data_IF_866093013365
#
_entry.id   IF_866093013365
#
_cell.length_a   1.000
_cell.length_b   1.000
_cell.length_c   1.000
_cell.angle_alpha   90.00
_cell.angle_beta   90.00
_cell.angle_gamma   90.00
#
_symmetry.space_group_name_H-M   'P 1'
#
loop_
_entity.id
_entity.type
_entity.pdbx_description
1 polymer ?
#
# COMPACT_ATOMS: atom_id res chain seq x y z
N UNK A 1 -38.86 -10.22 -3.76
CA UNK A 1 -37.14 -10.99 -4.38
C UNK A 1 -36.87 -10.43 -4.95
N UNK A 2 -35.19 -9.82 -5.62
CA UNK A 2 -34.93 -9.50 -6.74
C UNK A 2 -33.77 -8.69 -6.71
N UNK A 3 -32.91 -9.79 -6.49
CA UNK A 3 -31.22 -9.50 -6.35
C UNK A 3 -30.88 -8.67 -7.08
N UNK A 4 -31.09 -7.22 -7.32
CA UNK A 4 -29.79 -6.54 -7.88
C UNK A 4 -28.79 -7.23 -7.77
N UNK A 5 -28.20 -8.03 -8.84
CA UNK A 5 -26.87 -8.11 -8.45
C UNK A 5 -26.02 -7.07 -9.34
N UNK A 6 -25.06 -5.93 -8.66
CA UNK A 6 -24.25 -4.87 -9.32
C UNK A 6 -23.15 -5.03 -10.40
N UNK A 7 -23.70 -4.50 -11.16
CA UNK A 7 -23.40 -4.96 -12.83
C UNK A 7 -22.03 -4.58 -12.88
N UNK A 8 -21.16 -4.21 -11.82
CA UNK A 8 -19.29 -4.50 -11.88
C UNK A 8 -19.07 -5.79 -11.29
N UNK A 9 -20.02 -6.58 -10.31
CA UNK A 9 -19.85 -8.10 -9.96
C UNK A 9 -19.67 -8.68 -11.40
N UNK A 10 -20.77 -8.83 -11.72
CA UNK A 10 -20.71 -9.60 -13.32
C UNK A 10 -19.54 -9.58 -14.28
N UNK A 11 -19.25 -8.19 -14.06
CA UNK A 11 -18.36 -7.94 -15.36
C UNK A 11 -17.11 -8.53 -14.45
N UNK A 12 -16.41 -8.39 -13.37
CA UNK A 12 -15.18 -9.25 -13.04
C UNK A 12 -15.24 -10.63 -12.85
N UNK A 13 -16.64 -11.31 -12.87
CA UNK A 13 -16.61 -12.86 -12.77
C UNK A 13 -16.83 -13.05 -13.78
N UNK A 14 -17.51 -12.83 -15.29
CA UNK A 14 -17.04 -12.97 -16.66
C UNK A 14 -15.20 -12.97 -17.15
N UNK A 15 -14.58 -12.25 -16.52
CA UNK A 15 -13.01 -11.70 -16.88
C UNK A 15 -12.00 -12.69 -16.05
N UNK A 16 -12.72 -13.27 -15.13
CA UNK A 16 -12.11 -14.12 -14.03
C UNK A 16 -12.14 -16.10 -14.66
N UNK A 17 -13.64 -16.19 -14.94
CA UNK A 17 -13.32 -17.28 -15.36
C UNK A 17 -13.10 -17.18 -17.43
N UNK A 18 -12.93 -16.32 -18.15
CA UNK A 18 -12.00 -16.34 -19.06
C UNK A 18 -10.72 -16.69 -18.88
N UNK A 19 -10.33 -16.07 -17.75
CA UNK A 19 -8.76 -16.30 -17.88
C UNK A 19 -8.18 -17.31 -17.10
N UNK A 20 -9.20 -18.32 -16.60
CA UNK A 20 -8.74 -19.78 -15.57
C UNK A 20 -9.08 -20.68 -16.58
N UNK A 21 -9.81 -20.43 -17.95
CA UNK A 21 -10.19 -21.60 -18.66
C UNK A 21 -9.14 -22.55 -19.29
N UNK A 22 -8.23 -21.97 -19.68
CA UNK A 22 -6.88 -22.71 -19.89
C UNK A 22 -6.46 -23.92 -18.75
N UNK A 23 -6.39 -23.86 -17.51
CA UNK A 23 -6.12 -24.76 -16.42
C UNK A 23 -6.65 -25.26 -16.02
N UNK A 24 -8.47 -24.89 -16.32
CA UNK A 24 -9.62 -25.52 -15.92
C UNK A 24 -9.51 -26.65 -17.13
N UNK A 25 -9.20 -26.37 -17.98
CA UNK A 25 -9.48 -27.62 -19.46
C UNK A 25 -8.66 -28.48 -19.17
N UNK A 26 -7.10 -28.07 -18.37
CA UNK A 26 -5.70 -28.96 -18.34
C UNK A 26 -6.67 -29.84 -17.26
N UNK A 27 -7.19 -29.70 -16.08
CA UNK A 27 -7.85 -29.94 -14.79
C UNK A 27 -9.04 -31.21 -15.33
N UNK A 28 -9.45 -30.61 -16.02
CA UNK A 28 -11.00 -31.89 -16.44
C UNK A 28 -10.81 -32.40 -17.76
N UNK A 29 -9.16 -32.10 -18.41
CA UNK A 29 -8.88 -33.65 -19.38
C UNK A 29 -8.03 -34.43 -18.74
N UNK A 30 -8.52 -35.92 -19.34
CA UNK A 30 -8.13 -37.03 -18.63
C UNK A 30 -6.30 -37.00 -20.17
N UNK A 31 -6.39 -36.33 -20.88
CA UNK A 31 -5.53 -35.87 -21.64
C UNK A 31 -4.38 -35.20 -21.76
N UNK A 32 -4.42 -34.79 -20.28
CA UNK A 32 -2.81 -33.47 -20.00
C UNK A 32 -2.15 -34.42 -19.28
N UNK A 33 -0.81 -34.41 -19.59
CA UNK A 33 0.26 -34.85 -18.71
C UNK A 33 0.41 -33.69 -17.37
N UNK A 34 1.07 -34.51 -16.54
CA UNK A 34 1.38 -33.25 -15.57
C UNK A 34 1.99 -31.73 -16.06
N UNK A 35 3.18 -32.40 -17.00
CA UNK A 35 3.89 -30.92 -17.62
C UNK A 35 2.49 -30.86 -18.25
N UNK A 36 2.08 -30.54 -18.88
CA UNK A 36 0.87 -29.63 -19.77
C UNK A 36 0.35 -28.67 -18.64
N UNK A 37 -0.04 -29.39 -17.69
CA UNK A 37 -0.72 -28.59 -16.05
C UNK A 37 -0.20 -27.80 -15.69
N UNK A 38 1.82 -28.26 -15.53
CA UNK A 38 2.70 -27.07 -14.89
C UNK A 38 2.76 -25.93 -16.29
N UNK A 39 2.91 -26.32 -17.09
CA UNK A 39 2.79 -24.96 -18.43
C UNK A 39 1.73 -24.30 -18.22
N UNK A 40 0.72 -24.50 -18.00
CA UNK A 40 -0.53 -23.55 -18.36
C UNK A 40 -0.43 -23.10 -16.80
N UNK A 41 0.06 -23.78 -15.41
CA UNK A 41 0.08 -22.61 -14.38
C UNK A 41 1.12 -21.69 -14.39
N UNK A 42 2.22 -22.40 -14.61
CA UNK A 42 3.29 -21.22 -15.01
C UNK A 42 3.26 -19.92 -15.77
N UNK A 43 2.61 -19.98 -17.01
CA UNK A 43 1.83 -18.85 -18.07
C UNK A 43 0.66 -18.17 -17.13
N UNK A 44 0.16 -19.04 -16.94
CA UNK A 44 -1.10 -17.81 -15.88
C UNK A 44 -0.23 -17.02 -14.69
N UNK A 45 0.86 -17.45 -13.96
CA UNK A 45 1.57 -17.26 -13.04
C UNK A 45 1.93 -15.77 -13.65
N UNK A 46 2.83 -16.05 -14.57
CA UNK A 46 3.50 -14.96 -15.53
C UNK A 46 2.83 -14.19 -16.08
N UNK A 47 1.78 -14.38 -16.48
CA UNK A 47 0.34 -13.51 -17.17
C UNK A 47 -0.30 -12.72 -16.45
N UNK A 48 -0.24 -13.13 -14.98
CA UNK A 48 -0.93 -12.20 -13.87
C UNK A 48 0.64 -11.42 -13.39
N UNK A 49 1.96 -11.56 -13.41
CA UNK A 49 2.72 -11.07 -13.02
C UNK A 49 2.73 -9.65 -14.03
N UNK A 50 2.51 -9.98 -15.24
CA UNK A 50 2.61 -9.11 -16.00
C UNK A 50 1.43 -7.77 -16.26
N UNK A 51 -0.07 -8.42 -15.50
CA UNK A 51 -1.17 -7.80 -15.63
C UNK A 51 -1.06 -6.92 -14.13
N UNK A 52 -0.22 -7.42 -13.25
CA UNK A 52 -0.24 -6.74 -11.87
C UNK A 52 0.78 -5.19 -12.11
N UNK A 53 2.24 -5.77 -12.54
CA UNK A 53 2.90 -4.77 -12.94
C UNK A 53 2.71 -3.63 -14.27
N UNK A 54 1.30 -3.85 -14.85
CA UNK A 54 1.07 -3.23 -16.25
C UNK A 54 -0.08 -1.94 -15.35
N UNK A 55 -0.70 -2.63 -14.05
CA UNK A 55 -1.92 -2.02 -13.30
C UNK A 55 -1.25 -1.04 -12.12
N UNK A 56 0.02 -1.55 -11.73
CA UNK A 56 1.14 -0.50 -10.94
C UNK A 56 1.52 0.50 -11.72
N UNK A 57 2.01 0.43 -13.28
CA UNK A 57 2.30 1.55 -14.01
C UNK A 57 1.56 2.42 -14.08
N UNK A 58 0.53 1.68 -14.97
CA UNK A 58 -0.81 2.83 -14.93
C UNK A 58 -1.36 3.52 -13.74
N UNK A 59 -1.10 3.08 -12.34
CA UNK A 59 -1.03 3.78 -11.06
C UNK A 59 -0.54 4.95 -10.93
N UNK A 60 1.05 4.74 -11.23
CA UNK A 60 1.92 5.62 -11.42
C UNK A 60 2.11 6.47 -12.43
N UNK A 61 1.65 6.13 -13.62
CA UNK A 61 1.85 7.28 -14.49
C UNK A 61 0.46 8.07 -15.63
N UNK A 62 -0.82 7.72 -14.41
CA UNK A 62 -1.85 7.80 -15.25
C UNK A 62 -3.02 8.12 -14.23
N UNK A 63 -3.24 9.44 -14.21
CA UNK A 63 -5.16 9.91 -13.77
C UNK A 63 -5.69 9.54 -13.98
N UNK A 64 -7.23 9.02 -13.90
CA UNK A 64 -8.30 9.09 -14.18
C UNK A 64 -9.09 10.07 -14.08
N UNK A 65 -9.83 10.17 -14.89
CA UNK A 65 -10.89 11.82 -14.74
C UNK A 65 -11.55 11.54 -13.55
N UNK A 66 -12.12 10.45 -13.06
CA UNK A 66 -12.78 10.20 -11.79
C UNK A 66 -11.86 10.55 -10.70
N UNK A 67 -10.82 10.48 -10.56
CA UNK A 67 -9.78 11.14 -9.84
C UNK A 67 -9.39 12.51 -9.64
N UNK A 68 -10.08 13.08 -10.76
CA UNK A 68 -9.26 14.15 -11.14
C UNK A 68 -10.43 14.98 -9.56
N UNK A 69 -10.41 14.82 -8.44
CA UNK A 69 -11.34 15.60 -7.37
C UNK A 69 -10.01 16.25 -6.34
N UNK A 70 -9.98 17.41 -5.92
CA UNK A 70 -9.13 17.96 -5.41
C UNK A 70 -8.49 17.75 -3.97
N UNK A 71 -9.44 16.69 -3.44
CA UNK A 71 -8.84 16.23 -2.26
C UNK A 71 -8.29 14.69 -2.65
N UNK A 72 -7.79 14.35 -3.55
CA UNK A 72 -7.47 13.59 -3.99
C UNK A 72 -6.18 13.94 -4.69
N UNK A 73 -5.90 15.28 -4.87
CA UNK A 73 -4.15 15.85 -5.71
C UNK A 73 -3.06 14.88 -5.06
N UNK A 74 -3.21 14.83 -3.55
CA UNK A 74 -1.87 14.54 -3.24
C UNK A 74 -1.67 12.57 -3.43
N UNK A 75 -2.99 12.36 -3.07
CA UNK A 75 -3.36 10.43 -3.32
C UNK A 75 -2.60 10.04 -5.23
N UNK A 76 -2.73 10.95 -5.95
CA UNK A 76 -2.66 10.20 -7.77
C UNK A 76 -1.27 9.73 -7.64
N UNK A 77 -0.90 8.96 -8.52
CA UNK A 77 0.00 8.64 -8.58
C UNK A 77 1.25 7.88 -7.99
N UNK A 78 0.71 8.29 -6.51
CA UNK A 78 1.40 7.22 -5.05
C UNK A 78 0.31 5.87 -4.11
N UNK A 79 -0.71 6.49 -4.80
CA UNK A 79 -1.58 4.97 -4.30
C UNK A 79 -2.10 4.18 -5.53
N UNK A 80 -2.27 3.36 -5.31
CA UNK A 80 -3.43 2.22 -6.02
C UNK A 80 -4.58 2.76 -6.80
N UNK A 81 -4.65 2.80 -8.29
CA UNK A 81 -6.03 3.11 -8.52
C UNK A 81 -7.23 2.86 -7.93
N UNK A 82 -7.58 0.93 -7.83
CA UNK A 82 -7.75 0.79 -6.80
C UNK A 82 -8.75 1.23 -5.63
N UNK A 83 -7.28 1.40 -4.91
CA UNK A 83 -7.69 2.02 -3.30
C UNK A 83 -8.50 3.74 -3.66
N UNK A 84 -7.74 4.36 -4.94
CA UNK A 84 -8.77 5.59 -5.42
C UNK A 84 -9.96 4.99 -5.67
N UNK A 85 -10.20 4.10 -6.28
CA UNK A 85 -11.72 3.92 -6.61
C UNK A 85 -12.44 3.64 -5.07
N UNK A 86 -12.34 2.84 -4.23
CA UNK A 86 -12.63 2.60 -3.10
C UNK A 86 -12.61 3.89 -2.46
N UNK A 87 -11.79 5.19 -2.25
CA UNK A 87 -11.76 6.28 -1.68
C UNK A 87 -12.97 7.08 -2.61
N UNK A 88 -13.17 7.18 -2.88
CA UNK A 88 -14.04 7.64 -4.43
C UNK A 88 -15.66 7.14 -3.81
N UNK A 89 -15.64 6.02 -3.37
CA UNK A 89 -17.06 5.58 -2.88
C UNK A 89 -17.47 6.03 -1.64
N UNK A 90 -16.36 6.14 -0.86
CA UNK A 90 -16.69 6.45 0.25
C UNK A 90 -16.63 8.31 0.53
N UNK A 91 -16.04 8.65 -0.38
CA UNK A 91 -16.54 10.35 -1.11
C UNK A 91 -17.97 10.20 -1.56
N UNK A 92 -18.30 10.04 -2.09
CA UNK A 92 -19.73 9.96 -2.89
C UNK A 92 -20.61 9.56 -1.57
N UNK A 93 -20.57 8.56 -0.50
CA UNK A 93 -21.19 8.87 0.44
C UNK A 93 -21.20 9.72 1.87
N UNK A 94 -20.02 10.65 1.44
CA UNK A 94 -20.08 11.28 2.31
C UNK A 94 -20.14 13.04 2.20
N UNK A 95 -21.21 12.86 1.36
CA UNK A 95 -22.20 14.18 0.90
C UNK A 95 -23.17 13.81 1.91
N UNK A 96 -23.69 12.69 2.02
CA UNK A 96 -24.89 12.43 2.98
C UNK A 96 -24.73 12.57 4.35
N UNK A 97 -23.30 12.04 4.51
CA UNK A 97 -22.99 11.51 5.95
C UNK A 97 -22.70 13.07 7.10
N UNK A 98 -22.92 13.00 8.35
CA UNK A 98 -22.89 13.74 9.15
C UNK A 98 -21.43 13.79 9.34
N UNK A 99 -21.01 14.79 10.27
CA UNK A 99 -19.46 14.84 11.35
C UNK A 99 -19.61 14.51 12.52
N UNK A 100 -18.95 13.09 12.44
CA UNK A 100 -18.63 12.61 13.70
C UNK A 100 -17.62 12.17 14.43
N UNK A 101 -17.15 12.73 15.25
CA UNK A 101 -16.02 13.16 15.88
C UNK A 101 -15.33 11.46 16.56
N UNK A 102 -16.00 10.87 17.03
CA UNK A 102 -15.77 9.30 17.52
C UNK A 102 -16.18 8.16 16.71
N UNK A 103 -15.64 8.70 14.89
CA UNK A 103 -16.58 7.65 14.11
C UNK A 103 -15.91 6.01 14.07
N UNK A 104 -16.57 5.17 14.12
CA UNK A 104 -16.30 3.57 14.38
C UNK A 104 -16.27 3.26 13.29
N UNK A 105 -16.16 3.90 12.09
CA UNK A 105 -16.21 2.87 10.99
C UNK A 105 -15.40 1.55 10.37
N UNK A 106 -16.08 0.66 10.30
CA UNK A 106 -14.93 -0.64 10.36
C UNK A 106 -14.23 -0.29 8.50
N UNK A 107 -14.62 0.24 8.24
CA UNK A 107 -14.12 0.79 6.69
C UNK A 107 -12.54 1.10 7.06
N UNK A 108 -12.32 1.94 7.96
CA UNK A 108 -10.99 2.37 8.13
C UNK A 108 -10.05 1.06 8.62
N UNK A 109 -10.75 0.38 9.87
CA UNK A 109 -9.47 -0.91 10.38
C UNK A 109 -9.67 -1.52 9.38
N UNK A 110 -10.62 -2.12 8.59
CA UNK A 110 -10.48 -3.10 7.81
C UNK A 110 -9.73 -3.09 6.28
N UNK A 111 -9.83 -1.69 5.59
CA UNK A 111 -9.15 -1.35 4.50
C UNK A 111 -7.89 -0.19 4.86
N UNK A 112 -8.13 0.30 6.02
CA UNK A 112 -6.58 1.13 6.07
C UNK A 112 -6.93 2.56 5.30
N UNK A 113 -8.24 2.60 4.96
CA UNK A 113 -8.61 4.28 4.29
C UNK A 113 -9.58 4.99 4.82
N UNK A 114 -9.49 6.37 4.36
CA UNK A 114 -10.21 7.36 5.22
C UNK A 114 -12.18 6.62 4.98
N UNK A 115 -12.64 6.49 6.02
CA UNK A 115 -14.14 6.19 5.68
C UNK A 115 -14.67 7.74 5.47
N UNK A 116 -16.30 7.79 4.70
CA UNK A 116 -17.09 8.74 4.60
C UNK A 116 -17.00 9.93 5.53
N UNK A 117 -17.28 9.47 6.75
CA UNK A 117 -16.95 10.74 8.15
C UNK A 117 -15.56 10.91 8.10
N UNK A 118 -14.29 10.57 7.67
CA UNK A 118 -13.59 11.11 7.99
C UNK A 118 -12.98 12.35 6.78
N UNK A 119 -13.63 11.40 5.42
CA UNK A 119 -13.63 12.99 4.39
C UNK A 119 -14.85 13.81 4.31
N UNK A 120 -15.53 13.63 5.12
CA UNK A 120 -16.03 15.07 5.71
C UNK A 120 -15.20 16.63 5.73
N UNK A 121 -14.22 15.92 6.84
CA UNK A 121 -13.29 16.64 7.38
C UNK A 121 -12.61 16.97 6.16
N UNK A 122 -11.91 16.83 5.62
CA UNK A 122 -11.29 17.19 4.31
C UNK A 122 -11.57 18.10 3.66
N UNK A 123 -12.97 17.75 3.18
CA UNK A 123 -13.76 18.56 2.54
C UNK A 123 -13.92 20.12 2.73
N UNK A 124 -14.66 19.92 4.03
CA UNK A 124 -14.85 21.21 4.95
C UNK A 124 -14.21 22.03 5.43
N UNK A 125 -12.73 21.27 5.02
CA UNK A 125 -11.10 22.33 5.59
C UNK A 125 -10.76 22.94 4.26
N UNK A 126 -11.32 22.54 2.96
CA UNK A 126 -10.83 22.36 1.75
C UNK A 126 -9.31 22.15 1.37
N UNK A 127 -8.77 21.08 2.22
CA UNK A 127 -7.50 20.49 2.05
C UNK A 127 -7.57 18.85 1.38
N UNK A 128 -6.34 18.52 0.29
CA UNK A 128 -6.11 17.30 0.21
C UNK A 128 -5.72 16.15 1.46
N UNK A 129 -6.80 15.12 0.82
CA UNK A 129 -6.11 14.01 1.74
C UNK A 129 -4.78 13.45 1.86
N UNK A 130 -4.12 13.69 3.15
CA UNK A 130 -2.41 13.18 3.29
C UNK A 130 -2.46 12.13 3.15
N UNK A 131 -1.35 11.56 2.51
CA UNK A 131 -0.43 10.14 2.11
C UNK A 131 -0.84 9.13 3.26
N UNK A 132 -0.25 10.24 4.34
CA UNK A 132 0.05 9.65 5.65
C UNK A 132 -1.35 8.86 6.42
N UNK A 133 -2.39 9.09 5.66
CA UNK A 133 -4.13 8.21 5.98
C UNK A 133 -3.71 7.38 5.70
N UNK A 134 -3.53 6.67 4.25
CA UNK A 134 -3.00 5.72 3.33
C UNK A 134 -2.48 4.82 3.96
N UNK A 135 -2.85 3.31 4.16
CA UNK A 135 -1.97 2.40 4.73
C UNK A 135 -1.33 1.98 3.43
N UNK A 136 0.01 1.45 3.86
CA UNK A 136 1.34 1.04 3.16
C UNK A 136 0.93 0.13 2.07
N UNK A 137 0.08 -0.77 2.31
CA UNK A 137 -0.67 -1.77 1.39
C UNK A 137 -1.13 -1.31 0.05
N UNK A 138 -1.78 -0.08 -0.11
CA UNK A 138 -2.15 0.56 -1.04
C UNK A 138 -1.13 1.62 -1.66
N UNK A 139 0.17 1.79 -1.22
CA UNK A 139 1.08 2.54 -1.72
C UNK A 139 2.13 1.89 -2.60
N UNK A 140 2.26 0.51 -2.13
CA UNK A 140 2.81 -0.74 -2.75
C UNK A 140 2.36 -0.68 -4.25
N UNK A 141 2.98 0.15 -4.76
CA UNK A 141 3.13 0.15 -7.01
C UNK A 141 3.96 -0.88 -7.41
N UNK A 142 4.64 -1.45 -6.60
CA UNK A 142 5.79 -2.50 -7.15
C UNK A 142 5.32 -4.13 -6.28
N UNK A 143 6.13 -5.12 -7.83
CA UNK A 143 6.28 -6.30 -7.10
C UNK A 143 7.37 -6.60 -6.57
N UNK A 144 7.97 -6.14 -6.31
CA UNK A 144 9.00 -5.63 -5.08
C UNK A 144 8.78 -5.17 -4.36
N UNK A 145 8.31 -5.70 -3.14
CA UNK A 145 7.87 -4.68 -2.11
C UNK A 145 8.98 -3.68 -1.57
N UNK A 146 8.47 -2.37 -1.64
CA UNK A 146 9.15 -1.44 -0.97
C UNK A 146 9.59 -2.10 0.64
N UNK A 147 10.43 -2.57 0.98
CA UNK A 147 11.14 -3.04 2.29
C UNK A 147 10.85 -1.55 2.61
N UNK A 148 10.34 -0.80 3.93
CA UNK A 148 10.48 -0.33 4.26
C UNK A 148 12.19 -0.09 4.72
N UNK A 149 12.91 0.49 4.52
CA UNK A 149 14.03 0.74 5.23
C UNK A 149 13.59 2.25 6.24
N UNK A 150 12.79 1.70 6.85
CA UNK A 150 13.03 1.96 8.43
C UNK A 150 13.75 1.02 8.36
N UNK A 151 15.45 1.36 8.18
CA UNK A 151 16.15 1.10 9.24
C UNK A 151 15.37 1.54 10.64
N UNK A 152 14.81 0.88 10.90
CA UNK A 152 14.84 0.67 12.25
C UNK A 152 16.11 0.61 12.94
N UNK A 153 16.97 2.00 12.69
CA UNK A 153 18.20 2.38 13.40
C UNK A 153 18.36 2.16 15.13
N UNK A 154 17.83 0.49 15.28
CA UNK A 154 17.84 -0.07 16.58
C UNK A 154 19.19 -0.23 17.06
N UNK A 155 20.06 0.89 17.49
CA UNK A 155 21.06 0.60 17.97
C UNK A 155 20.98 0.65 19.51
N UNK A 156 20.00 0.76 19.91
CA UNK A 156 19.83 0.90 21.42
C UNK A 156 20.73 -0.02 22.35
N UNK A 157 20.90 -1.26 21.62
CA UNK A 157 22.16 -2.02 22.09
C UNK A 157 23.00 -1.52 22.34
N UNK A 158 23.81 -0.74 21.12
CA UNK A 158 25.21 -0.04 21.23
C UNK A 158 25.00 1.23 22.16
N UNK A 159 24.14 2.07 21.89
CA UNK A 159 23.73 3.34 22.54
C UNK A 159 24.07 2.86 24.36
N UNK A 160 23.56 1.61 24.92
CA UNK A 160 23.37 1.50 25.82
C UNK A 160 24.90 1.04 26.50
N UNK A 161 25.47 0.53 25.53
CA UNK A 161 26.96 -0.09 25.61
C UNK A 161 27.67 1.37 25.80
N UNK A 162 27.77 2.45 24.92
CA UNK A 162 28.04 3.58 24.96
C UNK A 162 28.09 4.14 26.61
N UNK A 163 26.45 4.38 26.47
CA UNK A 163 26.44 4.83 28.00
C UNK A 163 27.01 3.83 29.04
N UNK A 164 26.93 3.15 28.95
CA UNK A 164 27.69 2.04 30.72
C UNK A 164 28.94 2.61 30.45
N UNK A 165 29.94 2.59 29.13
CA UNK A 165 31.04 2.85 29.18
C UNK A 165 31.48 4.36 29.29
N UNK A 166 30.57 5.02 29.20
CA UNK A 166 31.21 6.65 29.63
C UNK A 166 31.23 6.96 31.25
N UNK A 167 29.44 6.21 31.66
CA UNK A 167 29.39 5.96 32.99
C UNK A 167 30.73 5.67 34.22
N UNK A 168 31.38 4.62 33.69
CA UNK A 168 32.70 3.95 33.90
C UNK A 168 33.81 4.79 33.61
N UNK A 169 34.04 5.91 32.78
CA UNK A 169 35.17 6.64 32.28
C UNK A 169 35.35 7.39 33.54
N UNK A 170 36.66 7.94 32.76
CA UNK A 170 37.33 9.11 33.79
C UNK A 170 36.87 10.64 33.16
N UNK A 171 36.99 11.45 33.64
CA UNK A 171 36.70 12.85 32.75
C UNK A 171 37.70 13.04 31.24
N UNK A 172 38.42 12.80 31.47
CA UNK A 172 39.27 12.59 30.14
C UNK A 172 38.64 11.82 29.09
N UNK A 173 38.48 10.63 29.44
CA UNK A 173 38.51 9.48 28.53
C UNK A 173 36.75 9.62 28.24
N UNK A 174 36.18 10.13 28.85
CA UNK A 174 34.63 10.78 28.20
C UNK A 174 34.64 11.88 27.45
N UNK A 175 35.35 12.72 27.54
CA UNK A 175 35.80 13.77 26.76
C UNK A 175 36.32 13.04 25.09
N UNK A 176 37.38 12.35 24.84
CA UNK A 176 37.53 11.18 23.80
C UNK A 176 36.20 10.18 23.33
N UNK A 177 35.97 9.91 24.13
CA UNK A 177 34.43 9.01 23.70
C UNK A 177 33.48 9.87 23.10
N UNK A 178 32.93 10.97 23.27
CA UNK A 178 32.23 12.42 22.55
C UNK A 178 33.44 12.33 21.14
N UNK A 179 34.27 12.62 21.23
CA UNK A 179 34.89 12.88 19.95
C UNK A 179 35.25 12.04 19.24
N UNK A 180 35.11 10.94 19.36
CA UNK A 180 34.94 9.46 18.53
C UNK A 180 33.44 9.56 17.90
N UNK A 181 32.35 10.08 18.69
CA UNK A 181 31.20 9.56 18.25
C UNK A 181 30.70 10.89 17.66
N UNK A 182 31.56 12.15 17.64
CA UNK A 182 31.07 13.35 16.62
C UNK A 182 32.11 12.91 15.39
N UNK A 183 33.05 12.29 15.25
CA UNK A 183 33.85 11.77 14.37
C UNK A 183 33.41 10.80 12.90
N UNK A 184 32.68 9.60 13.89
CA UNK A 184 31.79 8.67 12.85
C UNK A 184 30.34 9.51 12.80
N UNK A 185 29.53 10.77 13.57
CA UNK A 185 28.50 11.12 12.88
C UNK A 185 28.44 12.05 11.84
N UNK A 186 30.04 12.59 12.02
CA UNK A 186 30.37 13.59 11.10
C UNK A 186 30.80 13.26 9.48
N UNK A 187 31.39 11.73 9.28
CA UNK A 187 32.51 11.20 8.51
C UNK A 187 31.12 10.94 7.18
N UNK A 188 31.13 11.99 6.23
CA UNK A 188 30.25 12.37 5.29
C UNK A 188 30.95 10.94 3.98
N UNK A 189 30.25 9.90 3.82
CA UNK A 189 30.66 8.45 3.23
C UNK A 189 30.96 9.55 1.55
N UNK A 190 31.63 9.53 1.02
CA UNK A 190 32.07 10.14 -0.70
C UNK A 190 32.12 8.72 -1.77
#
# INVERSE_FOLDING_TARGET
LGHKISSTSVRLINRVETEHNPLKKCMESSAGSFFTCWEAMHNLINSQIVQIKSSFEKSLTSVRHEHQIPAFQVLRNHVSQYALDLILLEFTRSEDAGIDAACKCSFRSTHGLPCAHELVKYTQEGRPIPLSQIDQHWKQLSVVPIRDYSVGFDCLAEVHLLRQRWIAASEPDRHLLVEKMNEIASTTVS
#
